data_IF_980926051186
#
_entry.id   IF_980926051186
#
_cell.length_a   1.000
_cell.length_b   1.000
_cell.length_c   1.000
_cell.angle_alpha   90.00
_cell.angle_beta   90.00
_cell.angle_gamma   90.00
#
_symmetry.space_group_name_H-M   'P 1'
#
loop_
_entity.id
_entity.type
_entity.pdbx_description
1 polymer ?
#
# COMPACT_ATOMS: atom_id res chain seq x y z
N UNK A 1 -25.15 -5.76 -15.50
CA UNK A 1 -23.46 -6.67 -15.51
C UNK A 1 -23.43 -6.67 -14.28
N UNK A 2 -23.30 -8.15 -13.35
CA UNK A 2 -22.67 -7.93 -11.77
C UNK A 2 -21.16 -8.07 -12.22
N UNK A 3 -20.58 -7.00 -11.90
CA UNK A 3 -19.14 -6.76 -11.79
C UNK A 3 -18.63 -7.92 -10.94
N UNK A 4 -17.72 -8.56 -11.69
CA UNK A 4 -16.60 -9.81 -10.40
C UNK A 4 -16.07 -8.63 -8.97
N UNK A 5 -16.45 -9.08 -7.93
CA UNK A 5 -15.48 -7.85 -7.17
C UNK A 5 -13.99 -8.03 -7.68
N UNK A 6 -13.84 -6.84 -7.77
CA UNK A 6 -11.94 -7.23 -7.96
C UNK A 6 -11.49 -7.22 -6.33
N UNK A 7 -10.36 -8.87 -6.61
CA UNK A 7 -10.03 -9.55 -5.57
C UNK A 7 -8.37 -8.94 -5.41
N UNK A 8 -8.64 -7.97 -4.46
CA UNK A 8 -7.06 -7.27 -3.90
C UNK A 8 -5.85 -8.67 -3.66
N UNK A 9 -4.63 -8.64 -4.15
CA UNK A 9 -4.04 -9.62 -4.00
C UNK A 9 -2.66 -9.15 -3.23
N UNK A 10 -2.28 -8.03 -2.80
CA UNK A 10 -1.44 -7.40 -2.14
C UNK A 10 -1.96 -6.07 -1.69
N UNK A 11 -1.96 -5.74 0.08
CA UNK A 11 -2.62 -4.40 0.21
C UNK A 11 -1.33 -3.92 1.28
N UNK A 12 -1.25 -2.48 1.42
CA UNK A 12 -0.49 -2.29 3.01
C UNK A 12 -1.94 -1.27 3.52
N UNK A 13 -1.79 -1.63 4.45
CA UNK A 13 -2.88 -1.63 6.12
C UNK A 13 -2.42 -0.25 6.55
N UNK A 14 -3.68 0.60 7.48
CA UNK A 14 -2.80 1.27 8.48
C UNK A 14 -2.25 1.41 9.57
N UNK A 15 -2.02 -0.24 9.71
CA UNK A 15 -1.11 -0.97 10.57
C UNK A 15 0.08 -0.45 10.43
N UNK A 16 0.28 -0.86 9.14
CA UNK A 16 1.60 -1.24 8.37
C UNK A 16 1.93 0.45 7.89
N UNK A 17 1.06 1.41 7.94
CA UNK A 17 1.68 3.03 8.03
C UNK A 17 2.32 2.86 9.16
N UNK A 18 1.23 2.62 10.20
CA UNK A 18 1.49 3.18 12.10
C UNK A 18 2.78 2.60 12.26
N UNK A 19 3.19 1.29 11.74
CA UNK A 19 4.88 0.70 11.95
C UNK A 19 5.44 1.26 12.04
N UNK A 20 5.70 1.71 10.38
CA UNK A 20 7.06 2.62 9.91
C UNK A 20 6.95 3.96 10.42
N UNK A 21 5.60 4.67 10.68
CA UNK A 21 5.69 5.93 11.69
C UNK A 21 5.98 6.09 12.93
N UNK A 22 6.09 5.12 13.34
CA UNK A 22 6.98 4.38 14.56
C UNK A 22 8.24 4.23 14.89
N UNK A 23 8.61 3.69 13.46
CA UNK A 23 10.56 3.08 13.25
C UNK A 23 10.90 4.79 12.81
N UNK A 24 10.04 5.38 12.29
CA UNK A 24 10.97 6.59 11.49
C UNK A 24 10.48 7.90 11.87
N UNK A 25 9.66 8.22 13.12
CA UNK A 25 9.17 9.62 13.12
C UNK A 25 9.26 9.18 15.13
N UNK A 26 9.40 8.21 15.86
CA UNK A 26 8.78 7.68 16.85
C UNK A 26 7.44 8.39 17.56
N UNK A 27 6.85 8.10 16.60
CA UNK A 27 5.22 8.22 16.94
C UNK A 27 4.39 7.89 16.13
N UNK A 28 2.90 7.72 16.02
CA UNK A 28 2.15 7.44 15.62
C UNK A 28 1.80 8.47 14.75
N UNK A 29 1.05 8.19 13.66
CA UNK A 29 0.51 9.52 12.34
C UNK A 29 -0.47 9.63 13.36
N UNK A 30 -1.39 10.83 13.09
CA UNK A 30 -2.90 11.38 13.48
C UNK A 30 -3.94 10.33 12.40
N UNK A 31 -5.17 10.66 12.74
CA UNK A 31 -5.73 10.16 11.51
C UNK A 31 -6.18 10.71 10.36
N UNK A 32 -5.69 12.19 10.07
CA UNK A 32 -5.75 13.23 9.05
C UNK A 32 -4.23 12.62 8.12
N UNK A 33 -3.05 12.61 9.20
CA UNK A 33 -1.73 12.54 8.45
C UNK A 33 -1.63 10.82 8.27
N UNK A 34 -2.71 9.77 8.72
CA UNK A 34 -3.32 8.41 7.81
C UNK A 34 -3.79 8.42 7.00
N UNK A 35 -4.87 9.51 6.26
CA UNK A 35 -5.39 9.96 5.19
C UNK A 35 -4.54 10.52 4.21
N UNK A 36 -3.69 11.38 4.07
CA UNK A 36 -2.96 11.79 3.62
C UNK A 36 -1.94 11.12 3.39
N UNK A 37 -1.32 10.00 3.94
CA UNK A 37 -0.17 9.12 3.64
C UNK A 37 -0.93 7.72 2.44
N UNK A 38 -2.15 7.29 3.28
CA UNK A 38 -2.84 6.12 2.68
C UNK A 38 -2.94 6.59 1.34
N UNK A 39 -3.54 8.29 1.17
CA UNK A 39 -4.05 8.83 -0.96
C UNK A 39 -2.89 8.67 -1.21
N UNK A 40 -1.31 8.85 -0.56
CA UNK A 40 0.23 9.11 -1.60
C UNK A 40 0.90 7.90 -1.64
N UNK A 41 0.91 7.09 -0.62
CA UNK A 41 1.60 5.91 -0.48
C UNK A 41 1.77 5.24 -1.82
N UNK A 42 0.92 5.55 -2.78
CA UNK A 42 0.85 4.16 -3.98
C UNK A 42 1.46 5.09 -4.98
N UNK A 43 2.35 6.20 -5.05
CA UNK A 43 2.53 7.17 -5.97
C UNK A 43 3.86 6.73 -5.93
N UNK A 44 4.49 6.49 -4.83
CA UNK A 44 5.71 5.84 -4.26
C UNK A 44 5.85 4.54 -4.62
N UNK A 45 5.12 3.56 -5.17
CA UNK A 45 5.00 2.59 -5.16
C UNK A 45 5.34 2.01 -6.85
N UNK A 46 6.22 1.97 -7.17
CA UNK A 46 6.25 1.31 -8.83
C UNK A 46 5.23 -0.04 -9.06
N UNK A 47 3.83 -0.08 -8.52
CA UNK A 47 3.14 -1.60 -8.35
C UNK A 47 3.15 -2.24 -10.30
N UNK A 48 3.08 -1.30 -11.02
CA UNK A 48 3.35 -1.82 -12.20
C UNK A 48 4.05 -2.91 -12.72
N UNK A 49 5.87 -2.31 -11.96
CA UNK A 49 6.90 -2.90 -12.50
C UNK A 49 7.16 -4.33 -11.40
N UNK A 50 6.22 -4.05 -10.14
CA UNK A 50 6.51 -5.10 -9.18
C UNK A 50 5.36 -6.18 -9.82
N UNK A 51 4.14 -6.24 -10.04
CA UNK A 51 3.78 -6.97 -11.15
C UNK A 51 4.51 -7.82 -12.49
N UNK A 52 4.52 -6.78 -13.14
CA UNK A 52 6.09 -7.27 -14.17
C UNK A 52 6.78 -8.12 -13.72
N UNK A 53 7.72 -8.07 -12.65
CA UNK A 53 8.53 -8.77 -12.21
C UNK A 53 8.00 -10.26 -11.50
N UNK A 54 6.91 -9.80 -10.75
CA UNK A 54 6.02 -11.24 -10.52
C UNK A 54 5.58 -12.47 -11.74
N UNK A 55 5.29 -11.58 -12.40
CA UNK A 55 5.25 -12.13 -14.11
C UNK A 55 6.45 -13.48 -14.16
N UNK A 56 7.26 -12.35 -14.59
CA UNK A 56 8.60 -13.11 -15.28
C UNK A 56 9.25 -14.02 -14.54
N UNK A 57 9.19 -14.08 -13.54
CA UNK A 57 9.70 -15.00 -12.28
C UNK A 57 9.41 -16.38 -11.95
N UNK A 58 7.91 -16.18 -12.56
CA UNK A 58 6.90 -17.03 -11.81
C UNK A 58 6.33 -17.89 -13.20
N UNK A 59 5.94 -17.52 -13.87
CA UNK A 59 5.69 -18.11 -15.01
C UNK A 59 6.59 -18.41 -16.47
#
# INVERSE_FOLDING_TARGET
>A
MKTKAAKTVYEISVTDLQHVAKEILERELTAEEVVAVGHSVGDYIDWFQAIENAIYHHV
#
